data_IF_865716194995
#
_entry.id   IF_865716194995
#
_cell.length_a   1.000
_cell.length_b   1.000
_cell.length_c   1.000
_cell.angle_alpha   90.00
_cell.angle_beta   90.00
_cell.angle_gamma   90.00
#
_symmetry.space_group_name_H-M   'P 1'
#
loop_
_entity.id
_entity.type
_entity.pdbx_description
1 polymer ?
#
# COMPACT_ATOMS: atom_id res chain seq x y z
N UNK A 1 9.62 -33.32 -31.13
CA UNK A 1 8.97 -32.05 -30.85
C UNK A 1 8.52 -31.57 -29.52
N UNK A 2 9.58 -31.33 -28.56
CA UNK A 2 9.51 -31.46 -27.51
C UNK A 2 9.25 -29.47 -27.36
N UNK A 3 7.81 -29.95 -26.20
CA UNK A 3 7.23 -28.82 -26.01
C UNK A 3 8.18 -28.39 -24.85
N UNK A 4 9.01 -26.93 -25.43
CA UNK A 4 9.40 -25.90 -23.90
C UNK A 4 8.47 -25.54 -23.53
N UNK A 5 8.25 -25.59 -22.29
CA UNK A 5 7.68 -25.01 -21.61
C UNK A 5 8.38 -24.18 -20.76
N UNK A 6 8.34 -23.05 -20.52
CA UNK A 6 8.70 -21.53 -20.32
C UNK A 6 8.79 -21.79 -18.71
N UNK A 7 9.91 -22.05 -18.25
CA UNK A 7 9.43 -21.78 -16.42
C UNK A 7 9.07 -20.53 -16.48
N UNK A 8 7.96 -20.43 -15.75
CA UNK A 8 6.96 -19.11 -15.23
C UNK A 8 8.44 -18.17 -14.30
N UNK A 9 8.46 -17.50 -14.96
CA UNK A 9 9.23 -16.84 -14.08
C UNK A 9 9.01 -16.22 -12.80
N UNK A 10 9.14 -16.82 -11.65
CA UNK A 10 9.21 -16.33 -10.06
C UNK A 10 9.95 -15.13 -9.61
N UNK A 11 9.57 -14.38 -10.76
CA UNK A 11 10.30 -12.65 -10.34
C UNK A 11 9.36 -12.22 -9.65
N UNK A 12 9.59 -11.76 -8.47
CA UNK A 12 8.84 -11.18 -7.26
C UNK A 12 7.76 -11.52 -6.46
N UNK A 13 7.66 -11.19 -4.94
CA UNK A 13 6.96 -11.88 -4.30
C UNK A 13 5.44 -11.31 -4.65
N UNK A 14 4.80 -12.35 -4.80
CA UNK A 14 3.53 -12.11 -5.32
C UNK A 14 2.75 -11.18 -5.55
N UNK A 15 2.78 -9.66 -4.72
CA UNK A 15 1.76 -8.80 -4.55
C UNK A 15 2.75 -7.20 -4.25
N UNK A 16 4.36 -7.36 -5.02
CA UNK A 16 5.01 -6.58 -4.84
C UNK A 16 6.20 -6.23 -5.59
N UNK A 17 6.77 -5.40 -5.42
CA UNK A 17 8.13 -5.42 -5.34
C UNK A 17 8.84 -4.85 -4.43
N UNK A 18 9.54 -5.32 -3.48
CA UNK A 18 10.46 -4.94 -2.39
C UNK A 18 11.55 -3.89 -2.75
N UNK A 19 12.47 -4.11 -2.04
CA UNK A 19 13.68 -3.19 -2.49
C UNK A 19 14.07 -3.32 -4.01
N UNK A 20 13.73 -2.80 -4.68
CA UNK A 20 14.98 -2.82 -5.98
C UNK A 20 15.86 -2.80 -6.07
N UNK A 21 16.98 -3.16 -4.72
CA UNK A 21 18.06 -4.01 -4.75
C UNK A 21 17.68 -4.91 -4.25
N UNK A 22 18.49 -6.41 -4.33
CA UNK A 22 17.99 -7.97 -3.92
C UNK A 22 18.85 -7.50 -2.56
N UNK A 23 18.47 -7.50 -1.49
CA UNK A 23 19.09 -7.16 -0.16
C UNK A 23 19.22 -5.60 0.75
N UNK A 24 18.82 -4.89 -0.05
CA UNK A 24 18.14 -4.09 0.12
C UNK A 24 17.70 -3.44 1.91
N UNK A 25 17.92 -2.90 2.88
CA UNK A 25 17.09 -2.44 3.84
C UNK A 25 17.35 -0.75 4.03
N UNK A 26 16.29 -0.25 4.75
CA UNK A 26 16.46 1.09 4.87
C UNK A 26 17.76 1.75 5.65
N UNK A 27 17.59 0.44 6.97
CA UNK A 27 18.79 0.96 7.93
C UNK A 27 20.36 0.37 6.79
N UNK A 28 20.55 -0.13 5.71
CA UNK A 28 21.42 -0.49 5.09
C UNK A 28 21.62 0.87 4.50
N UNK A 29 20.92 1.53 3.87
CA UNK A 29 20.73 2.84 3.33
C UNK A 29 21.06 3.97 3.52
N UNK A 30 20.57 3.85 5.02
CA UNK A 30 21.39 5.07 6.10
C UNK A 30 22.54 4.45 6.53
N UNK A 31 22.96 3.79 6.96
CA UNK A 31 24.27 3.60 7.51
C UNK A 31 25.34 3.36 6.09
N UNK A 32 24.91 2.84 4.84
CA UNK A 32 26.16 3.61 3.81
C UNK A 32 26.30 4.96 3.48
N UNK A 33 25.31 5.65 4.13
CA UNK A 33 25.63 6.96 3.70
C UNK A 33 25.70 7.64 5.15
N UNK A 34 26.35 7.22 6.06
CA UNK A 34 26.91 7.81 6.84
C UNK A 34 25.93 8.12 8.06
N UNK A 35 24.47 7.36 7.93
CA UNK A 35 23.66 8.26 9.03
C UNK A 35 23.83 6.47 10.08
N UNK A 36 22.98 7.32 11.78
CA UNK A 36 22.76 6.38 12.50
C UNK A 36 21.52 5.67 11.73
N UNK A 37 21.10 4.28 12.61
CA UNK A 37 20.00 3.85 12.19
C UNK A 37 18.89 4.19 12.52
N UNK A 38 18.56 4.70 13.59
CA UNK A 38 17.77 5.64 14.28
C UNK A 38 17.61 6.87 13.76
N UNK A 39 18.75 7.32 13.06
CA UNK A 39 18.23 8.98 12.32
C UNK A 39 17.04 9.19 11.59
N UNK A 40 16.67 10.79 11.94
CA UNK A 40 15.55 10.69 11.17
C UNK A 40 16.08 11.05 10.06
N UNK A 41 15.67 10.76 8.76
CA UNK A 41 15.39 11.61 7.40
C UNK A 41 15.06 13.17 7.44
N UNK A 42 15.98 14.28 6.91
CA UNK A 42 14.82 15.43 6.24
C UNK A 42 14.38 15.36 4.82
N UNK A 43 14.11 15.99 4.62
CA UNK A 43 13.17 16.11 3.71
C UNK A 43 13.93 15.84 2.27
N UNK A 44 15.64 16.46 2.51
CA UNK A 44 16.26 15.94 0.82
C UNK A 44 16.74 14.49 0.58
N UNK A 45 17.02 13.73 1.86
CA UNK A 45 17.06 12.62 2.28
C UNK A 45 16.06 11.45 1.81
N UNK A 46 14.54 12.33 2.88
CA UNK A 46 13.55 11.38 1.85
C UNK A 46 13.59 11.72 0.24
N UNK A 47 13.45 12.31 -0.25
CA UNK A 47 13.20 12.39 -1.73
C UNK A 47 14.44 11.68 -2.22
N UNK A 48 15.62 11.73 -1.95
CA UNK A 48 16.80 11.14 -2.27
C UNK A 48 16.30 9.13 -2.35
N UNK A 49 15.75 8.95 -1.15
CA UNK A 49 14.92 7.77 -0.77
C UNK A 49 14.15 7.08 -1.91
N UNK A 50 12.85 7.86 -1.89
CA UNK A 50 12.16 7.68 -2.54
C UNK A 50 12.32 7.68 -4.31
N UNK A 51 13.65 8.21 -4.81
CA UNK A 51 13.77 8.42 -6.04
C UNK A 51 14.70 7.37 -6.25
N UNK A 52 15.70 7.02 -5.47
CA UNK A 52 16.31 5.59 -5.75
C UNK A 52 15.71 4.09 -5.57
N UNK A 53 14.45 3.95 -4.88
CA UNK A 53 13.54 3.22 -4.72
C UNK A 53 12.42 3.29 -5.46
N UNK A 54 12.79 3.62 -6.30
CA UNK A 54 11.48 4.46 -7.42
C UNK A 54 10.08 4.43 -7.13
N UNK A 55 9.75 4.59 -5.80
CA UNK A 55 8.17 4.80 -5.57
C UNK A 55 7.96 6.15 -5.90
N UNK A 56 8.82 7.11 -5.70
CA UNK A 56 8.57 8.28 -6.47
C UNK A 56 7.32 8.18 -7.54
N UNK A 57 7.83 7.66 -8.64
CA UNK A 57 7.12 7.62 -9.83
C UNK A 57 5.67 7.09 -9.18
N UNK A 58 5.44 6.60 -8.30
CA UNK A 58 4.25 6.04 -8.00
C UNK A 58 3.08 6.32 -7.45
N UNK A 59 3.70 7.99 -6.49
CA UNK A 59 3.47 8.35 -5.93
C UNK A 59 1.74 9.61 -6.48
N UNK A 60 1.00 9.55 -5.99
CA UNK A 60 -0.42 10.39 -6.34
C UNK A 60 0.18 11.48 -6.12
N UNK A 61 -0.23 12.73 -7.40
CA UNK A 61 -0.08 14.08 -7.39
C UNK A 61 -1.78 14.80 -7.44
N UNK A 62 -2.09 15.31 -6.39
CA UNK A 62 -1.67 15.53 -4.94
C UNK A 62 -1.82 14.04 -3.77
N UNK A 63 -1.17 14.32 -3.53
CA UNK A 63 -0.88 13.07 -1.98
C UNK A 63 -2.39 12.93 -1.33
N UNK A 64 -2.72 11.93 -1.36
CA UNK A 64 -3.93 12.32 0.09
C UNK A 64 -3.89 13.19 1.18
N UNK A 65 -4.63 13.26 1.86
CA UNK A 65 -4.28 13.86 3.29
C UNK A 65 -4.98 13.69 4.27
N UNK A 66 -4.83 12.80 5.33
CA UNK A 66 -5.91 12.06 6.25
C UNK A 66 -6.42 13.09 7.19
N UNK A 67 -6.45 14.08 7.51
CA UNK A 67 -7.08 15.25 7.85
C UNK A 67 -8.20 15.98 7.18
N UNK A 68 -8.42 15.89 5.53
CA UNK A 68 -8.82 16.99 4.48
C UNK A 68 -9.66 15.90 3.45
N UNK A 69 -10.66 17.29 2.79
CA UNK A 69 -11.19 15.86 1.90
C UNK A 69 -11.77 14.86 2.38
N UNK A 70 -12.43 14.08 1.29
CA UNK A 70 -13.07 12.64 2.22
C UNK A 70 -12.84 11.67 3.11
N UNK A 71 -11.20 12.04 3.45
CA UNK A 71 -11.11 11.89 4.74
C UNK A 71 -11.25 12.48 6.28
N UNK A 72 -11.83 13.76 6.10
CA UNK A 72 -12.60 14.73 7.18
C UNK A 72 -13.64 14.14 7.71
N UNK A 73 -13.82 14.70 9.33
CA UNK A 73 -14.80 13.91 9.96
C UNK A 73 -14.70 12.85 10.06
N UNK A 74 -13.73 11.92 10.20
CA UNK A 74 -13.66 10.74 10.71
C UNK A 74 -13.85 9.83 11.81
N UNK A 75 -14.37 8.96 12.58
CA UNK A 75 -14.68 8.77 13.85
C UNK A 75 -14.47 7.55 14.13
N UNK A 76 -13.30 7.10 14.72
CA UNK A 76 -12.01 6.12 14.96
C UNK A 76 -11.60 5.47 13.71
N UNK A 77 -11.33 6.61 12.89
CA UNK A 77 -10.62 6.43 12.10
C UNK A 77 -11.13 5.97 10.91
N UNK A 78 -12.31 6.21 10.95
CA UNK A 78 -13.28 5.66 9.66
C UNK A 78 -14.40 6.73 9.12
N UNK A 79 -14.20 7.18 7.93
CA UNK A 79 -15.30 7.63 7.01
C UNK A 79 -16.33 6.86 6.36
N UNK A 80 -17.42 6.86 6.50
CA UNK A 80 -18.34 5.53 6.15
C UNK A 80 -19.71 6.41 5.41
N UNK A 81 -19.42 6.02 3.53
CA UNK A 81 -20.45 6.46 2.86
C UNK A 81 -21.05 5.26 2.46
N UNK A 82 -20.86 4.19 3.07
CA UNK A 82 -21.49 2.70 3.02
C UNK A 82 -23.27 3.13 3.69
N UNK A 83 -24.19 2.86 2.72
CA UNK A 83 -26.09 2.39 3.47
C UNK A 83 -25.84 1.37 4.28
N UNK A 84 -25.50 0.38 4.21
CA UNK A 84 -25.40 -1.02 4.68
C UNK A 84 -24.36 -0.75 6.02
N UNK A 85 -25.22 -0.85 7.04
CA UNK A 85 -24.45 -0.30 8.47
C UNK A 85 -23.00 -1.67 9.14
N UNK A 86 -22.45 -0.82 8.52
CA UNK A 86 -21.02 -1.55 8.25
C UNK A 86 -19.88 -1.10 9.72
N UNK A 87 -19.74 -1.56 10.39
CA UNK A 87 -19.14 -0.98 11.83
C UNK A 87 -17.61 -1.99 11.78
N UNK A 88 -17.00 -0.98 11.41
CA UNK A 88 -15.35 -1.38 11.38
C UNK A 88 -14.49 -0.99 12.61
N UNK A 89 -13.62 -2.14 12.89
CA UNK A 89 -12.92 -1.90 14.57
C UNK A 89 -12.47 -0.07 14.93
N UNK A 90 -11.67 -0.46 15.70
CA UNK A 90 -10.69 1.28 15.67
C UNK A 90 -9.54 0.86 15.22
N UNK A 91 -9.28 1.85 14.43
CA UNK A 91 -8.45 2.05 13.85
C UNK A 91 -7.02 2.66 14.98
N UNK A 92 -5.98 2.10 14.82
CA UNK A 92 -4.59 2.88 15.50
C UNK A 92 -3.74 3.26 14.92
N UNK A 93 -3.32 4.47 15.19
CA UNK A 93 -2.43 5.35 14.29
C UNK A 93 -3.36 6.62 13.61
N UNK A 94 -2.21 7.17 12.94
CA UNK A 94 -2.60 8.12 12.09
C UNK A 94 -2.75 7.43 10.75
N UNK A 95 -4.11 6.69 10.68
CA UNK A 95 -4.21 6.37 9.90
C UNK A 95 -5.98 6.53 10.05
N UNK A 96 -6.39 7.18 8.27
CA UNK A 96 -7.67 7.10 8.11
C UNK A 96 -8.90 6.74 6.70
N UNK A 97 -9.65 5.43 6.99
CA UNK A 97 -9.84 5.06 5.93
C UNK A 97 -11.34 5.35 5.98
N UNK A 98 -11.60 5.48 4.09
CA UNK A 98 -13.06 5.78 3.69
C UNK A 98 -13.62 4.59 3.22
N UNK A 99 -15.20 4.03 3.73
CA UNK A 99 -15.54 3.26 3.20
C UNK A 99 -16.27 3.83 1.97
N UNK A 100 -16.51 3.51 0.69
CA UNK A 100 -17.16 3.95 -0.01
C UNK A 100 -18.32 3.23 -0.12
N UNK A 101 -19.15 4.20 -1.22
CA UNK A 101 -21.08 3.63 -1.36
C UNK A 101 -21.27 2.53 -1.82
N UNK A 102 -20.12 1.88 -2.13
CA UNK A 102 -20.42 0.41 -2.84
C UNK A 102 -20.14 -0.64 -1.59
N UNK A 103 -20.14 -0.31 -0.31
CA UNK A 103 -19.33 -0.78 1.04
C UNK A 103 -18.76 -2.11 0.66
N UNK A 104 -17.79 -2.60 -1.17
CA UNK A 104 -16.77 -3.42 -1.26
C UNK A 104 -15.60 -2.59 -1.61
N UNK A 105 -15.42 -1.31 -1.18
CA UNK A 105 -14.21 -0.22 -1.63
C UNK A 105 -14.07 0.62 0.02
N UNK A 106 -12.30 0.32 0.05
CA UNK A 106 -11.88 0.97 0.86
C UNK A 106 -10.31 1.19 0.77
N UNK A 107 -10.62 2.66 1.13
CA UNK A 107 -9.01 3.61 1.11
C UNK A 107 -9.12 4.53 1.86
N UNK A 108 -7.55 4.19 2.27
CA UNK A 108 -7.02 4.81 3.44
C UNK A 108 -5.89 5.64 3.12
N UNK A 109 -5.76 7.14 4.24
CA UNK A 109 -4.94 7.77 3.67
C UNK A 109 -3.96 7.69 5.34
N UNK A 110 -2.74 6.90 4.89
CA UNK A 110 -2.26 6.61 6.10
C UNK A 110 -1.00 7.64 6.31
N UNK A 111 -0.92 8.36 7.62
CA UNK A 111 0.53 9.58 7.58
C UNK A 111 1.63 8.44 7.78
N UNK A 112 2.81 8.65 7.23
CA UNK A 112 3.84 8.10 7.44
C UNK A 112 4.88 8.80 7.57
N UNK A 113 5.31 8.97 9.38
CA UNK A 113 6.04 9.61 9.67
C UNK A 113 7.61 9.43 9.16
N UNK A 114 7.85 8.51 8.69
CA UNK A 114 9.12 8.18 8.04
C UNK A 114 9.42 8.83 6.79
N UNK A 115 8.64 8.98 5.68
CA UNK A 115 8.32 9.59 4.66
C UNK A 115 8.10 11.33 4.71
N UNK A 116 7.85 11.43 6.27
CA UNK A 116 6.91 12.83 6.36
C UNK A 116 5.96 12.92 5.94
N UNK A 117 4.80 12.20 5.78
CA UNK A 117 4.08 12.82 4.23
C UNK A 117 3.08 11.25 4.42
N UNK A 118 2.05 11.82 3.73
CA UNK A 118 0.70 10.93 3.90
C UNK A 118 0.90 10.00 2.30
N UNK A 119 0.42 8.70 2.49
CA UNK A 119 0.20 7.99 1.20
C UNK A 119 -1.01 7.57 1.05
N UNK A 120 -1.69 6.73 0.18
CA UNK A 120 -2.60 6.24 -0.34
C UNK A 120 -3.11 4.82 -0.53
N UNK A 121 -3.49 3.84 0.71
CA UNK A 121 -3.44 2.36 -0.13
C UNK A 121 -4.71 2.12 0.07
N UNK A 122 -5.42 1.53 -0.70
CA UNK A 122 -7.00 0.91 -1.17
C UNK A 122 -6.89 -0.41 -1.71
N UNK A 123 -8.59 -1.01 -1.48
CA UNK A 123 -8.83 -2.28 -2.11
C UNK A 123 -10.08 -2.34 -2.28
N UNK A 124 -10.67 -2.73 -3.49
CA UNK A 124 -12.22 -2.49 -4.13
C UNK A 124 -11.84 -4.27 -4.80
N UNK A 125 -13.60 -4.63 -4.47
CA UNK A 125 -13.75 -5.56 -4.53
C UNK A 125 -14.79 -5.64 -5.35
N UNK A 126 -14.47 -6.12 -7.18
CA UNK A 126 -16.32 -6.06 -7.96
C UNK A 126 -16.35 -7.26 -8.03
N UNK A 127 -17.69 -7.83 -7.46
CA UNK A 127 -18.32 -9.02 -7.61
C UNK A 127 -18.99 -8.99 -8.80
N UNK A 128 -19.41 -8.06 -9.73
CA UNK A 128 -19.99 -8.35 -11.10
C UNK A 128 -18.88 -9.01 -12.09
N UNK A 129 -17.82 -8.34 -12.20
CA UNK A 129 -16.35 -8.81 -12.97
C UNK A 129 -16.05 -9.80 -12.29
N UNK A 130 -15.87 -9.95 -11.24
CA UNK A 130 -15.20 -11.13 -10.59
C UNK A 130 -13.71 -10.52 -9.96
N UNK A 131 -13.24 -9.33 -9.59
CA UNK A 131 -11.84 -9.16 -9.73
C UNK A 131 -12.25 -8.07 -8.35
N UNK A 132 -10.59 -8.01 -7.56
CA UNK A 132 -9.91 -7.77 -6.39
C UNK A 132 -8.61 -6.90 -7.25
N UNK A 133 -9.09 -5.58 -6.63
CA UNK A 133 -8.02 -4.35 -7.00
C UNK A 133 -7.42 -3.79 -5.75
N UNK A 134 -5.90 -4.31 -5.73
CA UNK A 134 -5.74 -3.73 -4.23
C UNK A 134 -4.35 -2.86 -4.72
N UNK A 135 -4.05 -1.40 -3.97
CA UNK A 135 -3.18 -0.51 -4.18
C UNK A 135 -2.06 0.11 -3.22
N UNK A 136 -1.52 0.30 -3.95
CA UNK A 136 -0.68 1.77 -3.16
C UNK A 136 -0.22 2.56 -3.78
N UNK A 137 -0.86 4.09 -3.57
CA UNK A 137 -0.94 4.99 -4.60
C UNK A 137 -1.05 4.60 -5.88
N UNK A 138 -0.40 4.92 -7.16
CA UNK A 138 -0.36 4.19 -8.85
C UNK A 138 0.01 2.81 -8.69
N UNK A 139 0.60 2.19 -7.51
CA UNK A 139 1.04 1.21 -7.47
C UNK A 139 -0.29 -0.13 -7.18
N UNK A 140 -0.63 -0.64 -8.43
CA UNK A 140 -2.01 -1.59 -7.91
C UNK A 140 -1.76 -3.13 -8.94
N UNK A 141 -2.18 -3.74 -8.28
CA UNK A 141 -2.79 -5.26 -8.45
C UNK A 141 -4.17 -5.96 -8.71
N UNK A 142 -4.75 -6.07 -9.84
CA UNK A 142 -5.52 -6.72 -10.25
C UNK A 142 -5.93 -7.97 -10.75
N UNK A 143 -6.79 -8.85 -9.67
CA UNK A 143 -6.72 -10.18 -9.14
C UNK A 143 -8.04 -10.82 -9.57
N UNK A 144 -8.34 -11.88 -9.92
CA UNK A 144 -9.60 -12.65 -10.21
C UNK A 144 -9.85 -13.01 -8.67
N UNK A 145 -10.97 -12.82 -8.64
CA UNK A 145 -11.28 -13.51 -7.15
C UNK A 145 -11.67 -15.59 -7.39
N UNK A 146 -11.65 -15.66 -8.56
CA UNK A 146 -11.34 -17.49 -8.85
C UNK A 146 -10.31 -17.72 -8.30
N UNK A 147 -8.86 -17.19 -8.27
CA UNK A 147 -7.57 -17.50 -8.03
C UNK A 147 -7.21 -16.49 -6.86
N UNK A 148 -8.24 -16.18 -6.23
CA UNK A 148 -7.98 -15.38 -4.63
C UNK A 148 -8.14 -16.49 -3.52
N UNK A 149 -7.16 -16.70 -2.67
CA UNK A 149 -7.07 -17.29 -1.67
C UNK A 149 -8.02 -16.75 -0.58
N UNK A 150 -8.93 -16.29 0.21
CA UNK A 150 -9.56 -16.00 0.97
C UNK A 150 -8.94 -16.58 2.53
N UNK A 151 -9.02 -15.95 3.50
CA UNK A 151 -8.52 -16.13 4.35
C UNK A 151 -7.17 -15.85 4.63
N UNK A 152 -6.27 -16.00 3.75
CA UNK A 152 -4.94 -15.74 3.53
C UNK A 152 -4.50 -14.22 3.98
N UNK A 153 -3.27 -13.75 4.94
CA UNK A 153 -2.63 -12.90 4.70
C UNK A 153 -1.78 -12.44 3.95
N UNK A 154 -1.73 -11.46 3.11
CA UNK A 154 -1.02 -11.60 1.84
C UNK A 154 -0.43 -9.67 2.43
N UNK A 155 1.10 -9.56 1.78
CA UNK A 155 1.50 -7.94 1.92
C UNK A 155 1.85 -7.36 0.75
N UNK A 156 1.44 -6.19 0.34
CA UNK A 156 1.81 -5.48 -0.58
C UNK A 156 2.80 -4.31 0.23
N UNK A 157 4.08 -5.05 -0.45
CA UNK A 157 5.44 -4.14 -0.52
C UNK A 157 6.00 -3.21 -2.15
N UNK A 158 5.73 -1.75 -1.34
CA UNK A 158 6.34 -1.05 -2.86
C UNK A 158 7.70 -0.14 -2.35
N UNK A 159 8.70 -0.68 -2.72
CA UNK A 159 10.06 -0.59 -2.91
C UNK A 159 10.73 -0.65 -1.32
N UNK A 160 10.12 -1.45 -0.47
CA UNK A 160 10.21 -1.91 1.02
C UNK A 160 10.52 -0.73 1.85
N UNK A 161 10.00 0.59 1.82
CA UNK A 161 9.50 1.53 2.46
C UNK A 161 7.71 1.24 2.98
N UNK A 162 6.82 1.60 2.30
CA UNK A 162 5.54 1.30 2.15
C UNK A 162 5.14 -0.38 1.80
N UNK A 163 4.71 -0.72 3.38
CA UNK A 163 4.20 -1.96 3.16
C UNK A 163 2.95 -2.06 3.82
N UNK A 164 2.20 -2.99 3.15
CA UNK A 164 0.71 -2.79 3.64
C UNK A 164 0.40 -4.13 3.58
N UNK A 165 -0.23 -4.78 5.02
CA UNK A 165 -0.65 -6.60 5.23
C UNK A 165 -2.33 -6.35 4.97
N UNK A 166 -2.84 -7.19 4.28
CA UNK A 166 -4.35 -7.15 3.94
C UNK A 166 -4.70 -8.95 4.16
N UNK A 167 -6.31 -8.90 4.71
CA UNK A 167 -6.65 -10.19 4.54
C UNK A 167 -8.24 -10.22 4.29
N UNK A 168 -8.86 -10.80 3.31
CA UNK A 168 -10.25 -11.24 2.96
C UNK A 168 -10.99 -12.20 3.67
N UNK A 169 -11.53 -12.02 4.51
CA UNK A 169 -12.36 -12.76 5.60
C UNK A 169 -14.00 -12.85 4.73
#
# INVERSE_FOLDING_TARGET
MDSVELPRSSCLPEWGYGYAEVGFTKEQWKTSRGLADDATLNSWQIAKLLEETEIALYQNKPRCDHTMGDYQGSHDGWVNNCTLGVSPGILDGDIVCLIGSKCSEVSCCVNDPETMSDFNAYLSLDPCEFTLLIGVEKYSFEVSLLDFDFEKSYELDLGGIYRVSFAII
#
